data_IF_066740972169
#
_entry.id   IF_066740972169
#
_cell.length_a   1.000
_cell.length_b   1.000
_cell.length_c   1.000
_cell.angle_alpha   90.00
_cell.angle_beta   90.00
_cell.angle_gamma   90.00
#
_symmetry.space_group_name_H-M   'P 1'
#
loop_
_entity.id
_entity.type
_entity.pdbx_description
1 polymer ?
#
# COMPACT_ATOMS: atom_id res chain seq x y z
N UNK A 1 -8.00 -11.08 -22.58
CA UNK A 1 -8.43 -9.95 -22.02
C UNK A 1 -9.13 -10.19 -20.93
N UNK A 2 -9.24 -9.93 -19.60
CA UNK A 2 -9.46 -10.83 -18.41
C UNK A 2 -11.37 -10.67 -18.19
N UNK A 3 -11.44 -11.88 -17.67
CA UNK A 3 -12.82 -11.71 -17.72
C UNK A 3 -13.39 -12.19 -16.32
N UNK A 4 -12.57 -11.98 -15.04
CA UNK A 4 -12.84 -11.83 -14.00
C UNK A 4 -11.57 -10.96 -13.44
N UNK A 5 -12.11 -10.98 -12.14
CA UNK A 5 -11.11 -10.34 -11.55
C UNK A 5 -9.78 -11.65 -10.67
N UNK A 6 -10.12 -12.90 -10.59
CA UNK A 6 -8.98 -13.41 -10.37
C UNK A 6 -8.21 -13.71 -11.95
N UNK A 7 -8.63 -13.43 -13.20
CA UNK A 7 -8.18 -13.44 -14.34
C UNK A 7 -7.02 -12.22 -14.52
N UNK A 8 -7.60 -10.92 -13.95
CA UNK A 8 -7.11 -9.66 -13.99
C UNK A 8 -5.96 -9.85 -13.11
N UNK A 9 -5.86 -11.09 -12.19
CA UNK A 9 -4.42 -10.99 -11.16
C UNK A 9 -3.72 -11.78 -11.93
N UNK A 10 -4.17 -12.64 -12.92
CA UNK A 10 -3.11 -13.96 -13.33
C UNK A 10 -2.82 -12.79 -14.76
N UNK A 11 -3.43 -11.84 -15.22
CA UNK A 11 -2.94 -11.24 -16.25
C UNK A 11 -1.45 -9.81 -15.52
N UNK A 12 -1.82 -9.47 -14.27
CA UNK A 12 -1.04 -8.79 -13.54
C UNK A 12 0.63 -9.57 -13.01
N UNK A 13 0.16 -11.06 -13.06
CA UNK A 13 1.37 -11.82 -12.40
C UNK A 13 2.05 -12.09 -14.14
N UNK A 14 1.53 -12.05 -15.27
CA UNK A 14 2.20 -12.47 -16.42
C UNK A 14 3.04 -11.18 -16.38
N UNK A 15 2.01 -10.06 -16.60
CA UNK A 15 2.62 -8.51 -16.44
C UNK A 15 4.01 -8.34 -15.63
N UNK A 16 3.96 -8.90 -14.79
CA UNK A 16 5.53 -8.81 -13.75
C UNK A 16 5.97 -9.84 -14.34
N UNK A 17 5.85 -11.12 -14.78
CA UNK A 17 7.09 -11.91 -15.09
C UNK A 17 8.21 -11.30 -16.40
N UNK A 18 7.12 -10.48 -16.99
CA UNK A 18 7.37 -10.00 -18.72
C UNK A 18 8.77 -8.47 -18.39
N UNK A 19 8.06 -7.85 -16.68
CA UNK A 19 8.71 -7.09 -16.48
C UNK A 19 10.02 -7.34 -15.45
N UNK A 20 10.19 -8.26 -15.16
CA UNK A 20 11.09 -8.52 -14.45
C UNK A 20 12.60 -8.69 -15.07
N UNK A 21 13.25 -7.94 -13.99
CA UNK A 21 14.51 -7.48 -14.28
C UNK A 21 14.61 -6.13 -15.11
N UNK A 22 13.46 -5.60 -15.05
CA UNK A 22 13.86 -4.03 -16.42
C UNK A 22 13.60 -2.72 -14.71
N UNK A 23 13.45 -1.79 -15.66
CA UNK A 23 13.25 -0.48 -14.78
C UNK A 23 12.27 0.52 -15.55
N UNK A 24 11.63 0.68 -14.63
CA UNK A 24 10.85 1.42 -15.38
C UNK A 24 10.48 3.18 -14.79
N UNK A 25 10.32 4.37 -15.90
CA UNK A 25 10.21 5.35 -14.98
C UNK A 25 8.73 6.00 -14.18
N UNK A 26 7.98 4.94 -15.29
CA UNK A 26 6.33 5.54 -15.38
C UNK A 26 5.52 4.32 -14.55
N UNK A 27 3.90 4.14 -13.88
CA UNK A 27 3.75 3.49 -13.51
C UNK A 27 3.37 2.09 -14.39
N UNK A 28 3.15 1.17 -14.09
CA UNK A 28 2.71 0.08 -15.15
C UNK A 28 1.06 0.57 -15.19
N UNK A 29 0.56 0.27 -16.19
CA UNK A 29 -0.95 1.00 -16.43
C UNK A 29 -1.82 -0.68 -17.07
N UNK A 30 -3.19 -0.94 -15.98
CA UNK A 30 -3.57 -1.23 -16.68
C UNK A 30 -4.62 -0.57 -17.92
N UNK A 31 -5.09 -1.97 -18.84
CA UNK A 31 -5.27 -1.02 -19.97
C UNK A 31 -7.19 -1.16 -20.13
N UNK A 32 -8.45 -0.62 -19.93
CA UNK A 32 -9.40 -1.26 -19.48
C UNK A 32 -10.03 -0.14 -20.46
N UNK A 33 -10.27 -1.09 -22.09
CA UNK A 33 -10.98 -0.33 -22.96
C UNK A 33 -11.77 -1.65 -23.81
N UNK A 34 -11.96 -2.81 -23.33
CA UNK A 34 -12.44 -3.82 -23.65
C UNK A 34 -14.13 -3.58 -24.03
N UNK A 35 -15.11 -3.53 -24.81
CA UNK A 35 -16.71 -3.39 -24.71
C UNK A 35 -16.57 -4.76 -23.46
N UNK A 36 -16.40 -5.93 -23.60
CA UNK A 36 -16.84 -7.26 -23.25
C UNK A 36 -16.78 -7.01 -21.59
N UNK A 37 -15.90 -6.10 -21.20
CA UNK A 37 -15.45 -5.89 -20.07
C UNK A 37 -16.22 -4.86 -19.69
N UNK A 38 -16.57 -3.57 -19.96
CA UNK A 38 -17.30 -2.60 -20.14
C UNK A 38 -18.79 -2.69 -19.94
N UNK A 39 -19.25 -3.23 -20.73
CA UNK A 39 -21.00 -3.71 -20.84
C UNK A 39 -20.83 -4.60 -19.59
N UNK A 40 -20.34 -4.98 -18.80
CA UNK A 40 -20.64 -5.61 -17.15
C UNK A 40 -20.56 -4.54 -16.51
N UNK A 41 -20.62 -3.58 -16.53
CA UNK A 41 -20.88 -2.48 -15.74
C UNK A 41 -19.83 -1.54 -14.69
N UNK A 42 -19.81 -0.85 -13.86
CA UNK A 42 -19.25 -0.23 -12.75
C UNK A 42 -18.47 -1.15 -11.87
N UNK A 43 -19.14 -1.78 -11.43
CA UNK A 43 -18.63 -2.75 -9.95
C UNK A 43 -17.46 -3.68 -10.71
N UNK A 44 -18.02 -4.04 -11.64
CA UNK A 44 -17.12 -5.53 -12.86
C UNK A 44 -15.64 -4.83 -13.20
N UNK A 45 -15.88 -3.34 -14.17
CA UNK A 45 -14.74 -2.93 -14.51
C UNK A 45 -13.39 -2.06 -12.97
N UNK A 46 -14.25 -1.65 -11.65
CA UNK A 46 -13.50 -1.59 -10.60
C UNK A 46 -13.21 -2.65 -10.18
N UNK A 47 -14.08 -3.83 -10.28
CA UNK A 47 -13.01 -5.36 -9.47
C UNK A 47 -11.44 -5.47 -10.48
N UNK A 48 -11.67 -5.37 -11.86
CA UNK A 48 -10.71 -5.92 -12.67
C UNK A 48 -9.36 -4.82 -12.15
N UNK A 49 -9.81 -3.51 -12.23
CA UNK A 49 -8.56 -2.49 -11.74
C UNK A 49 -8.29 -2.64 -10.57
N UNK A 50 -9.17 -3.00 -9.27
CA UNK A 50 -8.64 -3.26 -8.35
C UNK A 50 -7.54 -4.66 -8.23
N UNK A 51 -7.97 -5.38 -8.92
CA UNK A 51 -7.73 -6.79 -8.63
C UNK A 51 -5.85 -7.10 -9.68
N UNK A 52 -6.19 -6.13 -10.98
CA UNK A 52 -4.56 -5.81 -11.48
C UNK A 52 -3.80 -5.28 -10.93
N UNK A 53 -4.09 -4.00 -10.07
CA UNK A 53 -3.19 -3.00 -9.71
C UNK A 53 -2.78 -3.41 -8.32
N UNK A 54 -3.58 -3.79 -7.65
CA UNK A 54 -3.42 -4.47 -6.14
C UNK A 54 -2.04 -5.49 -6.38
N UNK A 55 -2.38 -6.33 -7.12
CA UNK A 55 -1.42 -7.73 -7.32
C UNK A 55 -0.06 -7.07 -7.87
N UNK A 56 0.12 -5.78 -8.86
CA UNK A 56 1.12 -4.98 -9.25
C UNK A 56 2.03 -4.46 -8.22
N UNK A 57 1.20 -3.70 -7.04
CA UNK A 57 1.70 -3.07 -6.17
C UNK A 57 2.32 -4.22 -5.17
N UNK A 58 1.89 -5.37 -5.11
CA UNK A 58 2.85 -6.40 -4.25
C UNK A 58 3.74 -7.32 -4.82
N UNK A 59 4.41 -6.76 -5.39
CA UNK A 59 5.78 -6.66 -6.42
C UNK A 59 6.61 -5.18 -6.84
N UNK A 60 5.86 -4.49 -5.95
CA UNK A 60 6.69 -3.35 -5.71
C UNK A 60 6.57 -2.64 -7.27
N UNK A 61 5.54 -3.42 -7.93
CA UNK A 61 5.33 -2.01 -9.20
C UNK A 61 4.52 -0.46 -9.01
N UNK A 62 4.82 0.75 -9.07
CA UNK A 62 3.42 1.71 -8.68
C UNK A 62 2.87 1.68 -10.10
N UNK A 63 1.44 0.97 -9.44
CA UNK A 63 -0.06 0.56 -10.47
C UNK A 63 -0.66 1.41 -10.86
N UNK A 64 -1.49 1.46 -12.05
CA UNK A 64 -2.22 2.52 -12.23
C UNK A 64 -2.86 1.85 -13.28
N UNK A 65 -4.03 2.68 -13.90
CA UNK A 65 -4.50 1.91 -15.21
C UNK A 65 -5.47 3.26 -16.16
N UNK A 66 -5.54 2.76 -17.76
CA UNK A 66 -5.61 3.75 -18.02
C UNK A 66 -7.18 3.62 -18.90
N UNK A 67 -8.06 4.14 -19.50
CA UNK A 67 -9.17 4.40 -20.31
C UNK A 67 -9.77 5.82 -20.66
N UNK A 68 -11.05 5.51 -21.48
CA UNK A 68 -11.43 6.77 -21.66
C UNK A 68 -11.89 7.51 -20.81
N UNK A 69 -12.18 9.02 -21.51
CA UNK A 69 -12.95 10.04 -20.74
C UNK A 69 -14.29 9.21 -19.90
N UNK A 70 -15.12 8.94 -20.81
CA UNK A 70 -16.26 8.66 -20.64
C UNK A 70 -16.51 7.27 -19.73
N UNK A 71 -15.64 6.17 -20.10
CA UNK A 71 -15.49 5.18 -18.87
C UNK A 71 -14.92 5.68 -17.50
N UNK A 72 -14.15 6.15 -17.48
CA UNK A 72 -13.93 6.82 -15.99
C UNK A 72 -14.66 7.54 -15.42
N UNK A 73 -15.59 8.42 -16.15
CA UNK A 73 -16.34 9.22 -15.10
C UNK A 73 -18.16 8.14 -15.15
N UNK A 74 -18.07 7.16 -15.67
CA UNK A 74 -19.36 6.43 -15.82
C UNK A 74 -19.00 4.92 -15.31
N UNK A 75 -18.18 4.38 -15.54
CA UNK A 75 -17.67 3.27 -15.25
C UNK A 75 -16.49 2.52 -14.25
N UNK A 76 -15.99 3.78 -13.67
CA UNK A 76 -14.79 3.64 -12.89
C UNK A 76 -15.61 4.76 -11.41
N UNK A 77 -15.61 4.02 -10.20
CA UNK A 77 -15.90 4.36 -8.89
C UNK A 77 -14.84 5.78 -8.58
N UNK A 78 -15.00 6.99 -8.18
CA UNK A 78 -14.27 7.82 -7.15
C UNK A 78 -13.10 7.17 -6.04
N UNK A 79 -13.30 5.89 -5.49
CA UNK A 79 -12.64 4.99 -4.47
C UNK A 79 -11.59 4.78 -5.73
N UNK A 80 -11.54 3.81 -7.03
CA UNK A 80 -10.68 3.26 -7.89
C UNK A 80 -9.82 4.50 -8.41
N UNK A 81 -10.36 5.51 -8.90
CA UNK A 81 -9.85 6.67 -9.51
C UNK A 81 -9.21 7.32 -8.90
N UNK A 82 -9.11 7.71 -7.29
CA UNK A 82 -8.25 8.49 -6.48
C UNK A 82 -7.34 7.43 -5.69
N UNK A 83 -6.98 6.16 -6.02
CA UNK A 83 -6.36 5.13 -5.47
C UNK A 83 -5.20 4.29 -6.11
N UNK A 84 -5.40 4.63 -7.34
CA UNK A 84 -4.25 4.27 -8.29
C UNK A 84 -3.76 5.46 -9.42
N UNK A 85 -2.99 5.23 -9.85
CA UNK A 85 -2.60 6.56 -11.34
C UNK A 85 -3.24 6.01 -12.31
N UNK A 86 -4.27 6.99 -12.77
CA UNK A 86 -5.33 7.35 -13.59
C UNK A 86 -4.32 8.14 -15.26
N UNK A 87 -3.87 7.20 -16.18
CA UNK A 87 -4.05 7.80 -17.53
C UNK A 87 -5.06 7.75 -18.09
N UNK A 88 -6.07 8.64 -18.33
CA UNK A 88 -6.76 9.28 -18.95
C UNK A 88 -6.84 9.94 -20.89
N UNK A 89 -7.81 8.88 -21.40
CA UNK A 89 -7.86 9.05 -22.62
C UNK A 89 -8.99 10.30 -23.33
N UNK A 90 -8.62 10.76 -24.14
CA UNK A 90 -9.41 12.27 -24.57
C UNK A 90 -8.98 12.83 -25.70
N UNK A 91 -9.38 12.52 -26.87
CA UNK A 91 -8.21 13.06 -28.04
C UNK A 91 -9.37 14.34 -28.57
N UNK A 92 -8.85 15.72 -27.68
CA UNK A 92 -9.09 16.53 -27.40
C UNK A 92 -7.77 17.82 -27.24
N UNK A 93 -8.34 18.82 -27.78
CA UNK A 93 -7.36 20.07 -27.40
C UNK A 93 -6.90 20.81 -26.44
N UNK A 94 -8.37 19.95 -25.11
CA UNK A 94 -8.11 20.41 -24.25
C UNK A 94 -9.05 18.61 -22.89
N UNK A 95 -7.95 18.44 -22.12
CA UNK A 95 -8.66 17.27 -21.12
C UNK A 95 -9.91 18.24 -20.40
N UNK A 96 -10.84 17.21 -20.28
CA UNK A 96 -12.30 17.82 -19.28
C UNK A 96 -12.47 17.25 -18.11
N UNK A 97 -11.22 16.20 -17.99
CA UNK A 97 -11.59 15.22 -16.77
C UNK A 97 -11.50 16.16 -15.35
N UNK A 98 -12.42 16.22 -14.68
CA UNK A 98 -12.64 17.11 -13.07
C UNK A 98 -11.35 16.82 -12.04
N UNK A 99 -11.38 14.77 -12.18
CA UNK A 99 -10.80 14.31 -10.94
C UNK A 99 -8.87 14.50 -11.38
N UNK A 100 -8.19 14.17 -10.25
CA UNK A 100 -6.78 13.82 -10.74
C UNK A 100 -6.42 12.80 -11.57
N UNK A 101 -5.49 13.09 -12.02
CA UNK A 101 -4.95 12.00 -13.37
C UNK A 101 -3.29 12.79 -13.26
N UNK A 102 -2.35 11.48 -14.00
CA UNK A 102 -1.14 11.58 -14.54
C UNK A 102 -0.60 11.69 -15.81
N UNK A 103 -1.21 11.00 -16.63
CA UNK A 103 -1.53 11.36 -18.20
C UNK A 103 -2.73 11.50 -18.72
N UNK A 104 -2.62 12.02 -19.43
CA UNK A 104 -3.34 12.19 -20.64
C UNK A 104 -3.46 11.94 -22.25
N UNK A 105 -3.47 10.72 -22.64
CA UNK A 105 -3.76 10.75 -23.98
C UNK A 105 -4.47 11.56 -25.28
N UNK A 106 -4.14 12.61 -25.41
CA UNK A 106 -4.77 13.64 -26.60
C UNK A 106 -4.69 13.43 -28.00
N UNK A 107 -4.31 12.03 -28.88
CA UNK A 107 -4.13 11.61 -29.74
C UNK A 107 -4.05 10.10 -30.42
N UNK A 108 -4.63 9.84 -31.28
CA UNK A 108 -3.88 8.29 -31.55
C UNK A 108 -3.23 8.40 -33.12
N UNK A 109 -3.17 9.64 -33.43
CA UNK A 109 -3.01 9.85 -35.19
C UNK A 109 -1.76 11.02 -35.33
N UNK A 110 -0.75 10.53 -34.39
CA UNK A 110 0.79 11.73 -33.95
C UNK A 110 1.52 10.95 -34.89
N UNK A 111 2.65 11.34 -34.72
CA UNK A 111 3.81 11.08 -35.79
C UNK A 111 5.04 12.24 -34.76
N UNK A 112 5.73 10.86 -34.89
CA UNK A 112 7.35 11.24 -34.22
C UNK A 112 8.52 10.77 -35.16
N UNK A 113 9.22 11.54 -35.40
CA UNK A 113 10.53 11.28 -35.85
C UNK A 113 10.74 10.22 -35.60
N UNK A 114 11.17 9.12 -36.35
CA UNK A 114 12.04 7.61 -36.09
C UNK A 114 10.40 6.83 -35.90
N UNK A 115 9.46 6.63 -35.33
CA UNK A 115 8.57 6.01 -34.86
C UNK A 115 7.66 6.10 -36.38
N UNK A 116 7.94 4.17 -37.29
CA UNK A 116 6.84 4.38 -38.31
C UNK A 116 5.21 4.55 -37.78
N UNK A 117 4.66 4.72 -38.96
CA UNK A 117 3.00 4.70 -38.93
C UNK A 117 2.24 5.98 -37.70
N UNK A 118 1.20 5.33 -36.99
CA UNK A 118 0.57 6.65 -36.31
C UNK A 118 0.61 6.43 -34.84
N UNK A 119 0.88 7.36 -34.00
CA UNK A 119 1.48 6.56 -32.62
C UNK A 119 0.51 7.77 -31.59
N UNK A 120 -0.14 7.53 -30.63
CA UNK A 120 -0.63 7.71 -29.36
C UNK A 120 0.54 9.01 -29.09
N UNK A 121 -0.53 10.17 -28.99
CA UNK A 121 0.64 11.20 -27.69
C UNK A 121 -0.33 11.51 -26.66
N UNK A 122 1.08 11.92 -25.53
CA UNK A 122 0.24 12.25 -24.25
C UNK A 122 1.17 13.01 -23.88
N UNK A 123 0.45 13.70 -23.16
CA UNK A 123 0.78 14.74 -21.78
C UNK A 123 1.27 14.30 -20.41
N UNK A 124 2.83 13.96 -19.84
CA UNK A 124 2.64 13.77 -18.53
C UNK A 124 2.38 15.35 -17.77
N UNK A 125 1.49 14.80 -16.48
CA UNK A 125 1.25 16.09 -15.48
C UNK A 125 2.41 15.73 -13.99
N UNK A 126 2.41 14.17 -14.15
CA UNK A 126 3.49 14.28 -12.85
C UNK A 126 4.57 13.82 -13.14
N UNK A 127 5.64 13.76 -12.32
CA UNK A 127 6.66 13.64 -12.30
C UNK A 127 6.93 12.35 -12.10
N UNK A 128 6.38 11.43 -12.43
CA UNK A 128 6.73 9.80 -11.79
C UNK A 128 7.82 9.30 -11.80
N UNK A 129 9.11 9.90 -12.83
CA UNK A 129 10.32 9.74 -12.83
C UNK A 129 10.92 9.94 -11.28
N UNK A 130 11.00 10.61 -10.73
CA UNK A 130 11.30 11.28 -9.39
C UNK A 130 10.18 10.71 -8.15
N UNK A 131 8.68 10.57 -8.70
CA UNK A 131 8.00 9.81 -7.67
C UNK A 131 8.67 8.54 -7.55
N UNK A 132 8.79 7.70 -8.23
CA UNK A 132 9.10 6.11 -8.46
C UNK A 132 10.69 5.83 -7.82
N UNK A 133 11.37 6.66 -8.13
CA UNK A 133 12.29 6.84 -7.66
C UNK A 133 12.54 6.88 -6.22
N UNK A 134 12.09 8.06 -6.08
CA UNK A 134 12.06 7.87 -4.45
C UNK A 134 11.63 7.17 -3.43
N UNK A 135 10.53 6.66 -4.20
CA UNK A 135 9.94 5.32 -3.42
C UNK A 135 10.60 4.18 -3.71
N UNK A 136 11.45 4.21 -4.12
CA UNK A 136 12.35 2.81 -4.96
C UNK A 136 11.34 1.34 -5.61
N UNK A 137 10.40 2.05 -6.16
CA UNK A 137 9.62 1.01 -7.05
C UNK A 137 9.71 0.82 -8.02
N UNK A 138 9.06 -0.02 -8.81
CA UNK A 138 9.23 -0.10 -10.85
C UNK A 138 10.73 -0.75 -10.55
N UNK A 139 11.21 -1.76 -10.07
CA UNK A 139 12.74 -2.04 -10.15
C UNK A 139 14.21 -0.99 -9.74
N UNK A 140 13.39 0.45 -9.56
CA UNK A 140 14.13 0.93 -9.49
C UNK A 140 14.88 0.88 -8.43
N UNK A 141 15.98 -0.02 -8.09
CA UNK A 141 16.60 -0.25 -6.96
C UNK A 141 17.20 1.00 -6.42
N UNK A 142 16.62 1.51 -4.91
CA UNK A 142 17.35 2.59 -4.24
C UNK A 142 18.92 1.97 -4.28
N UNK A 143 20.11 2.97 -4.13
CA UNK A 143 21.11 3.02 -4.37
C UNK A 143 21.81 3.36 -2.82
N UNK A 144 21.71 2.25 -1.73
CA UNK A 144 21.21 2.42 -0.26
C UNK A 144 20.37 2.29 0.89
N UNK A 145 20.10 0.83 1.82
CA UNK A 145 19.74 0.75 2.42
C UNK A 145 18.18 1.55 2.59
N UNK A 146 17.60 0.45 2.54
CA UNK A 146 15.83 0.82 3.09
C UNK A 146 15.32 0.01 4.14
N UNK A 147 15.67 0.20 5.37
CA UNK A 147 14.41 -0.23 6.30
C UNK A 147 13.90 1.46 6.64
N UNK A 148 13.96 2.75 5.74
CA UNK A 148 13.57 3.97 5.91
C UNK A 148 12.60 4.50 5.19
N UNK A 149 12.33 4.04 4.09
CA UNK A 149 11.26 4.26 3.25
C UNK A 149 9.63 3.99 3.46
N UNK A 150 9.89 2.46 4.20
CA UNK A 150 8.88 1.75 5.15
C UNK A 150 8.45 2.54 5.98
N UNK A 151 9.29 3.51 6.59
CA UNK A 151 9.23 4.17 8.40
C UNK A 151 8.45 5.31 7.48
N UNK A 152 8.43 6.13 6.20
CA UNK A 152 7.95 7.41 6.34
C UNK A 152 5.99 7.04 5.69
N UNK A 153 5.71 5.96 5.12
CA UNK A 153 4.30 5.35 4.89
C UNK A 153 3.91 4.85 6.24
N UNK A 154 4.07 4.07 7.21
CA UNK A 154 4.16 3.76 8.31
C UNK A 154 3.55 4.98 9.37
N UNK A 155 4.45 6.02 9.37
CA UNK A 155 4.44 7.42 9.93
C UNK A 155 3.00 7.96 9.63
N UNK A 156 2.83 8.33 8.37
CA UNK A 156 1.99 8.56 7.93
C UNK A 156 0.73 8.39 8.37
N UNK A 157 0.33 6.99 8.22
CA UNK A 157 -0.72 6.01 8.29
C UNK A 157 -1.09 5.91 9.83
N UNK A 158 0.11 6.38 10.48
CA UNK A 158 -0.30 6.09 12.04
C UNK A 158 -0.42 7.69 12.11
N UNK A 159 -0.21 9.09 11.59
CA UNK A 159 -0.63 9.83 12.27
C UNK A 159 -1.93 9.66 12.11
N UNK A 160 -2.66 9.38 10.45
CA UNK A 160 -4.12 9.48 10.23
C UNK A 160 -4.82 8.38 11.16
N UNK A 161 -4.46 7.36 11.72
CA UNK A 161 -5.19 6.56 13.03
C UNK A 161 -5.28 6.97 13.90
N UNK A 162 -3.79 7.68 14.59
CA UNK A 162 -4.14 9.07 15.47
C UNK A 162 -5.50 9.73 15.48
N UNK A 163 -5.57 10.70 14.04
CA UNK A 163 -6.40 11.24 13.67
C UNK A 163 -8.18 10.58 13.88
N UNK A 164 -8.05 9.41 13.61
CA UNK A 164 -9.32 8.33 13.88
C UNK A 164 -9.51 8.38 12.52
N UNK A 165 -8.76 8.28 11.68
CA UNK A 165 -9.39 8.04 10.14
C UNK A 165 -9.65 6.31 10.11
N UNK A 166 -8.99 5.57 11.05
CA UNK A 166 -9.03 3.99 10.67
C UNK A 166 -9.81 3.04 11.56
N UNK A 167 -10.64 4.24 12.01
CA UNK A 167 -11.80 3.41 13.50
C UNK A 167 -10.75 2.83 14.42
N UNK A 168 -11.38 1.92 15.30
CA UNK A 168 -10.47 1.18 16.79
C UNK A 168 -11.15 -0.31 16.55
N UNK A 169 -9.96 -0.42 17.27
CA UNK A 169 -10.00 -2.48 17.70
C UNK A 169 -9.64 -3.10 16.84
N UNK A 170 -10.54 -3.93 16.53
CA UNK A 170 -10.53 -4.78 15.37
C UNK A 170 -10.62 -4.47 13.97
N UNK A 171 -11.96 -3.41 13.56
CA UNK A 171 -11.89 -2.51 12.38
C UNK A 171 -11.05 -1.96 12.06
N UNK A 172 -10.18 -1.09 12.89
CA UNK A 172 -8.61 -0.56 12.29
C UNK A 172 -7.81 -1.88 12.03
N UNK A 173 -7.43 -2.57 12.52
CA UNK A 173 -6.90 -3.64 12.38
C UNK A 173 -7.35 -4.31 10.54
N UNK A 174 -8.55 -4.67 10.72
CA UNK A 174 -9.51 -5.23 9.32
C UNK A 174 -8.90 -4.14 7.84
N UNK A 175 -8.86 -2.93 8.36
CA UNK A 175 -8.86 -1.81 7.45
C UNK A 175 -7.71 -1.73 6.93
N UNK A 176 -6.48 -1.97 8.39
CA UNK A 176 -5.14 -1.60 8.09
C UNK A 176 -4.71 -2.52 7.02
N UNK A 177 -5.05 -3.66 7.19
CA UNK A 177 -5.10 -5.42 6.28
C UNK A 177 -5.45 -5.12 5.02
N UNK A 178 -6.48 -5.05 4.77
CA UNK A 178 -7.17 -4.90 3.62
C UNK A 178 -6.77 -3.86 3.28
N UNK A 179 -6.17 -2.34 3.42
CA UNK A 179 -5.72 -1.50 2.75
C UNK A 179 -4.08 -2.08 2.45
N UNK A 180 -3.43 -3.46 2.84
CA UNK A 180 -1.99 -3.93 2.63
C UNK A 180 -1.04 -3.50 3.59
N UNK A 181 -1.24 -2.75 4.67
CA UNK A 181 -0.49 -2.56 5.84
C UNK A 181 -0.34 -3.52 6.93
N UNK A 182 0.61 -3.38 6.92
CA UNK A 182 1.16 -4.53 8.33
C UNK A 182 0.71 -3.90 9.61
N UNK A 183 -0.72 -4.15 10.06
CA UNK A 183 -1.35 -3.36 11.18
C UNK A 183 -0.32 -3.49 12.39
N UNK A 184 0.72 -4.46 12.72
CA UNK A 184 1.68 -4.42 13.52
C UNK A 184 2.76 -3.34 13.95
N UNK A 185 3.20 -3.33 12.80
CA UNK A 185 4.22 -1.94 11.80
C UNK A 185 3.32 -0.26 12.56
N UNK A 186 2.12 -0.69 11.78
CA UNK A 186 1.51 0.61 12.12
C UNK A 186 1.27 1.04 13.73
N UNK A 187 0.59 -0.14 14.98
CA UNK A 187 0.06 0.25 15.70
C UNK A 187 1.61 0.88 16.72
N UNK A 188 2.62 -0.14 15.98
CA UNK A 188 3.77 0.11 16.94
C UNK A 188 4.32 1.56 16.63
N UNK A 189 4.11 2.62 15.46
CA UNK A 189 4.31 4.08 15.09
C UNK A 189 3.05 4.54 15.74
N UNK A 190 1.90 4.19 15.62
CA UNK A 190 1.03 4.92 16.87
C UNK A 190 1.24 4.85 18.10
N UNK A 191 1.52 4.16 18.85
CA UNK A 191 1.95 4.15 19.95
C UNK A 191 3.59 4.94 20.10
N UNK A 192 4.40 4.88 19.18
CA UNK A 192 5.60 5.66 19.39
C UNK A 192 4.88 7.43 19.19
N UNK A 193 4.46 7.69 18.71
CA UNK A 193 3.77 8.55 17.90
C UNK A 193 2.75 9.51 19.33
N UNK A 194 2.05 8.93 20.11
CA UNK A 194 1.44 9.17 20.71
C UNK A 194 2.24 8.83 22.05
N UNK A 195 2.96 9.51 21.88
CA UNK A 195 4.47 9.34 23.38
C UNK A 195 3.87 8.35 24.42
N UNK A 196 3.04 6.90 24.04
CA UNK A 196 3.02 5.56 24.45
C UNK A 196 3.97 5.16 24.84
N UNK A 197 4.86 5.43 25.87
CA UNK A 197 5.67 4.22 25.79
C UNK A 197 4.99 3.07 26.43
N UNK A 198 5.25 2.17 25.95
CA UNK A 198 4.40 1.01 26.44
C UNK A 198 4.35 1.15 27.43
N UNK A 199 3.27 0.69 28.84
CA UNK A 199 3.25 0.67 29.90
C UNK A 199 3.58 -0.93 30.00
N UNK A 200 5.01 -0.39 30.47
CA UNK A 200 6.03 -1.85 30.95
C UNK A 200 5.76 -1.70 32.34
N UNK A 201 4.92 -2.59 33.57
CA UNK A 201 5.24 -2.42 34.36
C UNK A 201 6.79 -2.49 35.18
N UNK A 202 7.06 -1.32 35.93
CA UNK A 202 8.41 -0.98 36.76
C UNK A 202 8.31 -2.75 37.70
N UNK A 203 10.22 -3.09 37.58
CA UNK A 203 10.48 -4.06 38.17
C UNK A 203 9.67 -4.21 39.34
N UNK A 204 9.80 -3.16 40.32
CA UNK A 204 9.14 -3.53 41.48
C UNK A 204 7.34 -3.51 41.03
N UNK A 205 6.77 -3.00 39.90
CA UNK A 205 5.09 -3.71 40.18
C UNK A 205 4.98 -5.00 39.90
N UNK A 206 6.39 -5.19 38.52
CA UNK A 206 6.31 -7.10 38.36
C UNK A 206 6.74 -8.13 39.72
N UNK A 207 7.40 -7.52 40.59
CA UNK A 207 8.48 -8.40 41.93
C UNK A 207 6.89 -8.23 42.50
N UNK A 208 5.81 -7.63 42.45
CA UNK A 208 4.84 -7.42 43.61
C UNK A 208 3.82 -8.02 43.34
N UNK A 209 3.61 -8.50 41.77
CA UNK A 209 2.69 -9.27 41.27
C UNK A 209 3.25 -10.52 41.04
N UNK A 210 4.49 -11.29 40.90
CA UNK A 210 5.36 -12.19 41.06
C UNK A 210 5.07 -12.91 42.54
N UNK A 211 5.10 -11.88 43.89
CA UNK A 211 4.53 -12.54 44.90
C UNK A 211 3.41 -13.03 45.25
N UNK A 212 2.41 -11.48 44.93
CA UNK A 212 1.16 -12.16 44.48
C UNK A 212 0.45 -13.53 43.70
N UNK A 213 1.44 -13.98 43.16
CA UNK A 213 1.10 -15.30 42.03
C UNK A 213 0.63 -15.26 40.82
N UNK A 214 0.68 -13.91 40.19
CA UNK A 214 -0.12 -13.83 38.93
C UNK A 214 0.80 -14.35 37.79
N UNK A 215 1.94 -14.08 38.14
CA UNK A 215 2.86 -15.02 37.30
C UNK A 215 3.14 -16.61 37.57
N UNK A 216 2.70 -17.26 37.58
CA UNK A 216 3.13 -18.75 38.11
C UNK A 216 4.21 -18.64 38.59
N UNK A 217 4.98 -19.94 39.16
CA UNK A 217 5.94 -20.38 39.60
C UNK A 217 7.35 -21.19 38.81
N UNK A 218 8.45 -21.02 39.28
CA UNK A 218 9.33 -21.66 38.80
C UNK A 218 9.59 -21.69 37.47
N UNK A 219 9.75 -22.31 36.35
CA UNK A 219 9.70 -22.55 34.93
C UNK A 219 8.68 -21.29 34.07
N UNK A 220 7.14 -21.83 34.41
CA UNK A 220 6.16 -21.04 34.16
C UNK A 220 6.31 -19.24 34.47
N UNK A 221 6.88 -19.09 35.70
CA UNK A 221 7.35 -17.24 35.61
C UNK A 221 8.09 -16.77 34.96
N UNK A 222 9.61 -18.00 34.65
CA UNK A 222 10.73 -17.49 33.59
C UNK A 222 9.58 -17.25 32.29
N UNK A 223 9.34 -18.40 31.70
CA UNK A 223 8.29 -18.12 30.41
C UNK A 223 7.31 -16.98 30.42
N UNK A 224 6.30 -16.80 31.19
CA UNK A 224 5.35 -15.75 30.99
C UNK A 224 6.00 -14.62 31.14
N UNK A 225 7.37 -13.80 31.84
CA UNK A 225 8.11 -12.84 31.66
C UNK A 225 8.67 -12.81 30.47
N UNK A 226 9.54 -13.40 30.11
CA UNK A 226 9.94 -13.40 29.16
C UNK A 226 9.15 -13.39 27.84
N UNK A 227 8.44 -14.01 27.70
CA UNK A 227 7.36 -14.17 26.70
C UNK A 227 6.11 -12.15 26.70
N UNK A 228 6.05 -11.73 27.74
CA UNK A 228 5.60 -10.82 28.01
C UNK A 228 7.23 -9.50 27.40
N UNK A 229 8.04 -9.84 26.82
CA UNK A 229 9.44 -9.01 26.80
C UNK A 229 10.57 -8.67 28.26
N UNK A 230 9.80 -9.06 29.02
CA UNK A 230 10.65 -8.66 30.57
C UNK A 230 12.04 -9.41 31.12
N UNK A 231 12.29 -8.68 31.30
CA UNK A 231 14.21 -9.52 31.83
C UNK A 231 13.57 -10.40 33.27
N UNK A 232 13.10 -11.64 33.12
CA UNK A 232 13.16 -12.71 34.04
C UNK A 232 14.25 -12.59 35.24
N UNK A 233 15.46 -12.31 34.92
CA UNK A 233 16.60 -12.61 36.05
C UNK A 233 16.37 -11.20 36.72
N UNK A 234 16.24 -9.80 36.35
CA UNK A 234 16.15 -8.48 36.56
C UNK A 234 14.82 -8.72 37.42
N UNK A 235 13.51 -9.21 37.47
CA UNK A 235 12.67 -9.27 37.94
C UNK A 235 12.61 -10.13 39.48
N UNK A 236 13.26 -11.68 39.02
CA UNK A 236 13.64 -12.14 40.24
C UNK A 236 14.39 -12.23 41.32
N UNK A 237 15.37 -11.31 40.81
CA UNK A 237 16.23 -10.56 41.53
C UNK A 237 15.69 -9.67 42.57
N UNK A 238 14.66 -8.52 41.99
CA UNK A 238 13.70 -7.96 42.40
C UNK A 238 13.08 -8.38 43.68
N UNK A 239 12.14 -9.44 43.35
CA UNK A 239 11.28 -10.66 43.95
C UNK A 239 12.49 -10.82 45.45
N UNK A 240 13.23 -11.23 45.22
CA UNK A 240 14.36 -12.02 46.65
C UNK A 240 14.56 -10.94 47.38
N UNK A 241 14.18 -9.36 46.39
CA UNK A 241 14.77 -8.33 47.55
C UNK A 241 13.82 -7.84 48.83
N UNK A 242 12.56 -7.96 48.20
CA UNK A 242 11.35 -8.07 48.82
C UNK A 242 10.82 -9.09 49.87
N UNK A 243 10.91 -10.46 49.39
CA UNK A 243 11.02 -10.82 51.07
C UNK A 243 12.37 -11.17 51.39
#
# INVERSE_FOLDING_TARGET
YANSSSEAAEEAQSCVNMLSGKSFEYPVYFDLEEKSQLNRGRAFCDSLITSFCSKLETYGYYAGFYTSLSTANNLVSAHVRNRYALWIAQWNTHCSYQGSYGLWQYSSSGSVPGVAGRVDMDYAYKDYPSIIKNVGLNGCKNGGSDQAARTSSIDEVAREVINGAWGNGNERKQRLTSAGYDYASVQNKVNELLGVKAYRKSVDELAREVIRGAWGNGSTRKQRLTSAGYDYDTVQKRVNELL
#
